data_IF_761423217248
#
_entry.id   IF_761423217248
#
_cell.length_a   1.000
_cell.length_b   1.000
_cell.length_c   1.000
_cell.angle_alpha   90.00
_cell.angle_beta   90.00
_cell.angle_gamma   90.00
#
_symmetry.space_group_name_H-M   'P 1'
#
loop_
_entity.id
_entity.type
_entity.pdbx_description
1 polymer ?
#
# COMPACT_ATOMS: atom_id res chain seq x y z
N UNK A 1 -9.90 -2.65 -6.80
CA UNK A 1 -9.02 -1.78 -5.92
C UNK A 1 -8.12 -0.75 -6.38
N UNK A 2 -7.71 -0.66 -7.71
CA UNK A 2 -7.38 0.74 -8.10
C UNK A 2 -8.35 1.72 -8.39
N UNK A 3 -9.49 0.68 -8.60
CA UNK A 3 -10.25 2.01 -9.06
C UNK A 3 -10.70 2.61 -7.97
N UNK A 4 -10.69 2.06 -6.30
CA UNK A 4 -11.19 2.62 -4.89
C UNK A 4 -9.80 3.72 -5.38
N UNK A 5 -8.41 2.89 -5.07
CA UNK A 5 -7.62 3.59 -4.82
C UNK A 5 -7.56 4.88 -5.80
N UNK A 6 -7.91 5.11 -7.11
CA UNK A 6 -8.27 6.39 -7.93
C UNK A 6 -9.50 7.26 -7.27
N UNK A 7 -10.37 6.43 -6.95
CA UNK A 7 -11.70 7.49 -6.58
C UNK A 7 -11.36 8.75 -5.58
N UNK A 8 -10.55 7.80 -4.38
CA UNK A 8 -9.83 8.22 -2.88
C UNK A 8 -8.89 9.73 -3.27
N UNK A 9 -8.12 9.36 -4.61
CA UNK A 9 -7.24 10.28 -5.29
C UNK A 9 -7.98 11.63 -5.75
N UNK A 10 -8.81 11.42 -6.22
CA UNK A 10 -9.37 12.30 -7.34
C UNK A 10 -10.64 13.00 -6.55
N UNK A 11 -11.03 12.39 -5.17
CA UNK A 11 -12.15 13.29 -4.38
C UNK A 11 -11.56 14.06 -3.70
N UNK A 12 -10.10 13.64 -3.58
CA UNK A 12 -8.80 14.99 -2.31
C UNK A 12 -8.36 15.89 -2.84
N UNK A 13 -8.36 15.60 -4.38
CA UNK A 13 -7.93 16.75 -5.42
C UNK A 13 -9.01 17.66 -5.70
N UNK A 14 -10.12 16.89 -6.18
CA UNK A 14 -11.19 17.89 -5.88
C UNK A 14 -11.44 18.90 -4.85
N UNK A 15 -11.48 18.20 -3.48
CA UNK A 15 -11.52 19.01 -2.43
C UNK A 15 -10.78 20.03 -1.95
N UNK A 16 -9.42 19.96 -2.21
CA UNK A 16 -7.93 20.63 -2.34
C UNK A 16 -7.84 21.94 -3.69
N UNK A 17 -8.48 21.70 -4.41
CA UNK A 17 -8.76 22.68 -5.58
C UNK A 17 -9.92 23.55 -4.92
N UNK A 18 -11.23 22.89 -4.36
CA UNK A 18 -12.22 23.51 -3.70
C UNK A 18 -11.45 24.45 -2.53
N UNK A 19 -11.30 23.80 -2.28
CA UNK A 19 -10.26 24.51 -0.91
C UNK A 19 -9.01 25.53 -0.98
N UNK A 20 -8.21 25.78 -2.38
CA UNK A 20 -7.56 26.79 -2.55
C UNK A 20 -8.19 27.91 -3.11
N UNK A 21 -9.20 27.48 -4.12
CA UNK A 21 -10.12 28.25 -4.71
C UNK A 21 -11.07 29.34 -3.62
N UNK A 22 -11.37 28.54 -2.92
CA UNK A 22 -12.31 29.32 -1.58
C UNK A 22 -11.41 30.56 -0.97
N UNK A 23 -11.03 31.57 -0.77
CA UNK A 23 -10.62 32.35 0.27
C UNK A 23 -11.21 32.08 1.79
N UNK A 24 -10.86 31.20 2.11
CA UNK A 24 -11.32 29.83 3.65
C UNK A 24 -10.54 31.03 4.89
N UNK A 25 -11.46 31.83 5.18
CA UNK A 25 -11.52 32.82 6.21
C UNK A 25 -11.39 31.90 7.52
N UNK A 26 -11.92 30.61 7.26
CA UNK A 26 -11.55 29.78 8.92
C UNK A 26 -11.59 28.35 8.26
N UNK A 27 -10.84 27.59 8.13
CA UNK A 27 -10.47 26.57 7.62
C UNK A 27 -11.36 25.22 8.67
N UNK A 28 -11.44 26.13 9.95
CA UNK A 28 -12.01 24.80 10.52
C UNK A 28 -13.60 24.52 10.67
N UNK A 29 -14.22 25.67 9.84
CA UNK A 29 -15.66 25.71 9.86
C UNK A 29 -16.29 24.89 8.42
N UNK A 30 -15.42 24.53 8.03
CA UNK A 30 -15.67 24.34 6.48
C UNK A 30 -15.27 22.88 6.53
N UNK A 31 -14.25 22.56 7.21
CA UNK A 31 -13.55 21.07 7.14
C UNK A 31 -13.73 20.38 8.20
N UNK A 32 -14.18 18.53 8.27
CA UNK A 32 -13.89 18.29 9.40
C UNK A 32 -11.86 18.11 9.72
N UNK A 33 -12.02 17.59 10.94
CA UNK A 33 -10.84 17.80 11.63
C UNK A 33 -9.92 17.03 10.75
N UNK A 34 -10.28 15.93 9.83
CA UNK A 34 -9.56 14.93 9.60
C UNK A 34 -8.93 15.39 8.04
N UNK A 35 -9.57 16.69 7.82
CA UNK A 35 -9.67 17.14 5.87
C UNK A 35 -8.61 18.52 6.19
N UNK A 36 -8.59 18.96 7.64
CA UNK A 36 -7.96 20.20 7.83
C UNK A 36 -6.33 19.79 7.54
N UNK A 37 -5.87 18.36 8.18
CA UNK A 37 -4.68 18.03 7.83
C UNK A 37 -4.02 17.99 6.53
N UNK A 38 -4.99 17.61 5.23
CA UNK A 38 -4.31 17.66 4.41
C UNK A 38 -3.91 19.17 3.75
N UNK A 39 -4.31 20.22 4.22
CA UNK A 39 -4.19 21.63 4.10
C UNK A 39 -2.69 21.87 4.98
N UNK A 40 -2.54 21.28 6.24
CA UNK A 40 -1.46 21.66 7.40
C UNK A 40 -0.71 21.06 7.01
N UNK A 41 -0.37 19.68 6.42
CA UNK A 41 0.63 18.78 7.00
C UNK A 41 1.18 18.62 4.67
N UNK A 42 0.96 19.54 4.08
CA UNK A 42 0.78 19.70 2.75
C UNK A 42 1.59 18.22 2.09
N UNK A 43 3.16 18.90 2.46
CA UNK A 43 4.21 18.05 1.74
C UNK A 43 3.75 16.29 2.27
N UNK A 44 3.74 16.22 3.21
CA UNK A 44 3.50 15.09 4.11
C UNK A 44 2.54 13.95 3.07
N UNK A 45 1.45 14.60 3.58
CA UNK A 45 0.12 13.83 3.07
C UNK A 45 0.54 14.13 1.35
N UNK A 46 0.54 14.80 0.64
CA UNK A 46 0.59 14.60 -0.75
C UNK A 46 1.66 13.72 -1.40
N UNK A 47 2.73 13.82 -1.08
CA UNK A 47 3.72 12.70 -1.06
C UNK A 47 3.54 11.29 -0.62
N UNK A 48 2.77 10.81 0.21
CA UNK A 48 1.94 9.45 0.44
C UNK A 48 1.05 9.18 -0.38
N UNK A 49 -0.27 10.32 -0.94
CA UNK A 49 -1.37 9.90 -1.85
C UNK A 49 -0.31 10.00 -3.07
N UNK A 50 0.09 10.64 -3.37
CA UNK A 50 0.53 10.88 -4.96
C UNK A 50 1.75 9.61 -5.69
N UNK A 51 2.52 9.00 -4.45
CA UNK A 51 3.68 7.77 -4.60
C UNK A 51 2.59 7.00 -4.54
N UNK A 52 1.67 6.91 -3.60
CA UNK A 52 0.94 5.81 -3.29
C UNK A 52 0.28 5.24 -4.73
N UNK A 53 -0.48 6.22 -5.58
CA UNK A 53 -1.08 6.30 -6.28
C UNK A 53 -0.11 5.55 -7.67
N UNK A 54 1.00 6.37 -7.59
CA UNK A 54 2.13 5.52 -8.36
C UNK A 54 2.40 3.78 -8.20
N UNK A 55 2.52 3.47 -6.70
CA UNK A 55 2.43 2.57 -6.56
C UNK A 55 1.09 1.57 -7.17
N UNK A 56 0.04 1.75 -6.88
CA UNK A 56 -1.03 0.93 -7.39
C UNK A 56 -1.18 1.06 -8.82
N UNK A 57 -0.69 2.08 -9.59
CA UNK A 57 -1.29 1.67 -11.36
C UNK A 57 0.41 1.08 -11.64
N UNK A 58 1.30 0.98 -11.08
CA UNK A 58 2.63 0.49 -11.62
C UNK A 58 3.30 -0.83 -11.29
N UNK A 59 2.73 -1.38 -9.77
CA UNK A 59 2.96 -1.93 -8.91
C UNK A 59 2.29 -3.68 -10.19
N UNK A 60 1.19 -3.82 -10.57
CA UNK A 60 0.72 -4.48 -11.39
C UNK A 60 1.66 -5.26 -12.31
N UNK A 61 2.17 -4.16 -13.11
CA UNK A 61 3.10 -4.43 -14.18
C UNK A 61 4.10 -5.49 -13.75
N UNK A 62 4.92 -5.27 -12.63
CA UNK A 62 5.78 -6.07 -12.23
C UNK A 62 5.49 -7.46 -12.13
N UNK A 63 3.90 -7.87 -12.10
CA UNK A 63 3.70 -9.51 -11.41
C UNK A 63 3.21 -9.67 -12.75
N UNK A 64 3.50 -9.78 -14.41
CA UNK A 64 2.62 -9.68 -15.44
C UNK A 64 4.36 -10.47 -16.00
N UNK A 65 4.15 -11.48 -16.09
CA UNK A 65 5.35 -12.41 -16.97
C UNK A 65 5.46 -12.01 -18.05
N UNK A 66 4.43 -11.81 -18.90
CA UNK A 66 5.11 -11.26 -20.35
C UNK A 66 5.60 -10.09 -20.29
N UNK A 67 5.47 -9.17 -19.54
CA UNK A 67 6.22 -8.11 -19.50
C UNK A 67 7.56 -8.27 -19.37
N UNK A 68 7.56 -8.61 -17.64
CA UNK A 68 9.12 -9.39 -17.29
C UNK A 68 9.92 -10.04 -18.75
N UNK A 69 9.58 -10.70 -19.11
CA UNK A 69 10.25 -11.54 -20.40
C UNK A 69 10.54 -10.63 -21.73
N UNK A 70 9.20 -10.22 -21.88
CA UNK A 70 9.24 -9.00 -23.11
C UNK A 70 10.45 -8.08 -23.68
N UNK A 71 9.96 -6.98 -21.76
CA UNK A 71 10.57 -5.90 -21.81
C UNK A 71 11.22 -5.77 -20.33
N UNK A 72 12.25 -6.38 -20.38
CA UNK A 72 13.03 -6.97 -18.93
C UNK A 72 13.48 -5.39 -18.53
N UNK A 73 14.36 -4.53 -19.33
CA UNK A 73 14.57 -2.98 -19.06
C UNK A 73 13.62 -2.22 -18.10
N UNK A 74 12.64 -2.23 -18.91
CA UNK A 74 10.87 -1.50 -18.20
C UNK A 74 10.37 -2.39 -17.14
N UNK A 75 10.96 -3.45 -16.86
CA UNK A 75 10.59 -4.50 -15.58
C UNK A 75 11.37 -4.23 -14.20
N UNK A 76 12.96 -3.76 -15.42
CA UNK A 76 13.82 -3.09 -13.97
C UNK A 76 13.67 -1.95 -14.02
N UNK A 77 13.23 -0.89 -14.81
CA UNK A 77 13.36 0.64 -13.87
C UNK A 77 12.03 0.46 -13.38
N UNK A 78 10.95 0.05 -13.60
CA UNK A 78 9.26 0.22 -13.03
C UNK A 78 9.91 -0.09 -11.09
N UNK A 79 10.62 -1.45 -11.25
CA UNK A 79 11.12 -1.60 -9.93
C UNK A 79 11.72 -1.47 -9.40
N UNK A 80 12.76 -0.26 -9.64
CA UNK A 80 13.82 0.10 -9.01
C UNK A 80 12.52 1.67 -8.69
N UNK A 81 11.76 2.38 -9.48
CA UNK A 81 11.02 3.27 -9.21
C UNK A 81 10.12 3.08 -8.02
N UNK A 82 9.36 1.37 -8.00
CA UNK A 82 8.41 1.35 -7.35
C UNK A 82 9.23 0.58 -5.79
N UNK A 83 10.26 0.63 -5.87
CA UNK A 83 10.80 0.55 -4.50
C UNK A 83 10.69 1.69 -3.91
N UNK A 84 11.19 2.63 -4.22
CA UNK A 84 11.57 4.27 -4.17
C UNK A 84 10.48 4.53 -3.51
N UNK A 85 9.38 4.52 -4.30
CA UNK A 85 7.84 5.04 -4.04
C UNK A 85 6.93 4.13 -2.89
N UNK A 86 7.65 3.22 -2.90
CA UNK A 86 7.18 2.22 -2.31
C UNK A 86 7.81 2.60 -0.01
N UNK A 87 8.85 2.87 -0.66
CA UNK A 87 9.73 3.14 0.78
C UNK A 87 8.95 4.39 1.55
N UNK A 88 9.18 5.34 0.28
CA UNK A 88 8.57 6.58 0.96
C UNK A 88 7.44 6.93 1.36
N UNK A 89 5.87 6.44 0.04
CA UNK A 89 4.96 5.69 0.82
C UNK A 89 4.76 5.08 1.99
N UNK A 90 5.51 3.80 2.44
CA UNK A 90 5.23 3.39 3.73
C UNK A 90 5.54 3.71 4.59
N UNK A 91 6.83 5.03 4.78
CA UNK A 91 7.31 6.01 5.98
C UNK A 91 6.15 6.69 5.77
N UNK A 92 5.70 7.60 4.92
CA UNK A 92 4.58 8.16 5.38
C UNK A 92 3.82 8.36 5.47
N UNK A 93 2.95 7.04 4.95
CA UNK A 93 1.89 6.25 6.02
C UNK A 93 1.49 5.99 7.14
N UNK A 94 3.20 5.31 7.38
CA UNK A 94 3.26 4.82 9.24
C UNK A 94 3.08 6.22 9.65
N UNK A 95 3.90 7.23 9.62
CA UNK A 95 4.09 8.65 10.29
C UNK A 95 2.73 9.25 10.37
N UNK A 96 1.71 9.15 9.13
CA UNK A 96 0.46 9.87 8.95
C UNK A 96 -0.37 9.13 10.04
N UNK A 97 -0.25 7.82 9.88
CA UNK A 97 -1.45 6.61 10.45
C UNK A 97 -0.66 6.81 12.28
N UNK A 98 0.28 7.21 12.67
CA UNK A 98 0.98 7.18 14.15
C UNK A 98 0.79 8.50 14.69
N UNK A 99 1.04 10.00 13.87
CA UNK A 99 0.79 10.81 14.39
C UNK A 99 -0.27 11.84 14.57
N UNK A 100 -1.06 11.22 13.27
CA UNK A 100 -2.43 11.66 12.93
C UNK A 100 -3.28 10.57 12.77
N UNK A 101 -3.66 10.05 13.80
CA UNK A 101 -4.92 8.70 13.38
C UNK A 101 -6.14 9.95 12.88
N UNK A 102 -6.96 9.03 12.65
CA UNK A 102 -8.19 9.23 11.80
C UNK A 102 -9.54 9.71 13.21
N UNK A 103 -8.96 8.83 14.23
CA UNK A 103 -10.14 9.61 14.96
C UNK A 103 -9.40 10.40 16.74
N UNK A 104 -7.64 10.33 16.17
CA UNK A 104 -7.39 10.54 17.37
C UNK A 104 -6.69 9.68 18.09
N UNK A 105 -5.99 10.14 19.63
CA UNK A 105 -4.91 8.83 19.96
C UNK A 105 -5.27 8.30 21.33
N UNK A 106 -6.99 8.33 21.04
CA UNK A 106 -8.12 6.78 21.93
C UNK A 106 -8.64 6.25 21.29
N UNK A 107 -9.07 4.86 21.49
CA UNK A 107 -10.00 4.08 21.25
C UNK A 107 -9.36 3.70 19.84
N UNK A 108 -10.42 3.65 19.01
CA UNK A 108 -10.76 3.09 17.61
C UNK A 108 -8.88 4.01 17.09
N UNK A 109 -8.97 5.32 17.41
CA UNK A 109 -7.52 5.70 16.80
C UNK A 109 -6.17 5.11 17.18
N UNK A 110 -6.75 4.97 18.21
CA UNK A 110 -5.38 4.11 19.30
C UNK A 110 -5.22 2.82 18.62
N UNK A 111 -5.55 2.12 18.12
CA UNK A 111 -5.65 1.21 17.42
C UNK A 111 -4.67 1.20 15.55
N UNK A 112 -5.61 2.20 15.40
CA UNK A 112 -5.30 2.53 13.74
C UNK A 112 -3.69 2.98 14.33
N UNK A 113 -3.05 4.08 15.11
CA UNK A 113 -2.06 3.95 15.39
C UNK A 113 -0.88 2.89 15.93
N UNK A 114 -1.72 1.83 16.42
CA UNK A 114 -0.50 0.83 16.83
C UNK A 114 -0.55 -0.08 15.53
N UNK A 115 -1.46 -0.01 14.62
CA UNK A 115 -1.29 -1.38 13.31
C UNK A 115 -0.75 -0.56 12.44
N UNK A 116 -0.31 1.01 12.47
CA UNK A 116 0.69 1.67 11.49
C UNK A 116 2.23 1.59 11.93
N UNK A 117 1.78 1.62 13.20
CA UNK A 117 3.37 1.65 13.96
C UNK A 117 4.22 0.11 13.66
N UNK A 118 3.42 -0.83 13.86
CA UNK A 118 4.03 -2.03 13.13
C UNK A 118 4.00 -2.33 11.06
N UNK A 119 2.93 -2.25 11.05
CA UNK A 119 2.76 -2.30 9.71
C UNK A 119 4.30 -1.80 8.85
N UNK A 120 4.18 -0.30 9.07
CA UNK A 120 4.96 0.75 8.42
C UNK A 120 6.19 -0.04 8.31
N UNK A 121 6.89 -0.14 9.56
CA UNK A 121 8.58 -0.80 9.36
C UNK A 121 8.55 -1.92 8.86
N UNK A 122 7.79 -3.11 8.85
CA UNK A 122 7.35 -4.13 8.69
C UNK A 122 7.35 -4.44 6.84
N UNK A 123 6.56 -3.09 6.25
CA UNK A 123 6.65 -2.79 4.57
C UNK A 123 7.96 -2.50 4.54
N UNK A 124 8.35 -0.83 5.22
CA UNK A 124 9.92 -1.37 4.60
C UNK A 124 10.78 -2.12 5.05
N UNK A 125 10.84 -3.00 5.57
CA UNK A 125 11.73 -4.51 6.22
C UNK A 125 11.57 -5.47 5.01
N UNK A 126 10.23 -5.63 4.73
CA UNK A 126 9.63 -6.49 3.02
C UNK A 126 10.28 -5.93 1.72
N UNK A 127 10.80 -4.39 1.77
CA UNK A 127 10.98 -3.44 0.82
C UNK A 127 12.76 -3.84 0.52
N UNK A 128 13.09 -3.82 2.10
CA UNK A 128 14.60 -4.26 2.33
C UNK A 128 15.01 -5.27 1.79
N UNK A 129 14.39 -6.15 2.55
CA UNK A 129 14.77 -7.86 1.91
C UNK A 129 14.41 -8.42 -0.03
N UNK A 130 13.21 -6.83 -0.27
CA UNK A 130 13.05 -7.41 -1.99
C UNK A 130 14.36 -6.97 -2.62
N UNK A 131 14.78 -6.03 -2.02
CA UNK A 131 15.95 -5.37 -2.78
C UNK A 131 17.35 -6.36 -2.47
N UNK A 132 17.74 -6.65 -0.91
CA UNK A 132 18.87 -7.07 -0.80
C UNK A 132 18.55 -8.74 -1.79
N UNK A 133 17.59 -9.25 -1.60
CA UNK A 133 17.54 -10.62 -2.24
C UNK A 133 17.70 -10.30 -3.88
N UNK A 134 17.42 -9.08 -4.32
CA UNK A 134 17.82 -9.09 -6.22
C UNK A 134 18.89 -9.05 -6.39
N UNK A 135 19.72 -8.16 -5.35
CA UNK A 135 21.32 -8.19 -5.20
C UNK A 135 22.31 -8.96 -5.10
N UNK A 136 21.69 -10.02 -4.73
CA UNK A 136 22.34 -11.31 -3.95
C UNK A 136 21.62 -12.08 -5.33
N UNK A 137 21.56 -12.11 -6.74
CA UNK A 137 20.48 -12.71 -7.52
C UNK A 137 19.28 -14.03 -7.16
N UNK A 138 19.01 -13.47 -6.25
CA UNK A 138 18.06 -14.75 -5.40
C UNK A 138 16.77 -14.29 -5.98
N UNK A 139 16.69 -14.87 -7.04
CA UNK A 139 15.08 -14.25 -7.68
C UNK A 139 13.74 -14.88 -6.70
N UNK A 140 13.84 -15.93 -6.67
CA UNK A 140 13.14 -16.52 -5.81
C UNK A 140 12.73 -15.68 -4.66
N UNK A 141 13.27 -15.54 -3.62
CA UNK A 141 13.07 -14.53 -2.73
C UNK A 141 13.05 -13.35 -2.89
N UNK A 142 13.60 -13.23 -3.74
CA UNK A 142 12.51 -11.53 -4.25
C UNK A 142 11.58 -11.56 -4.60
N UNK A 143 10.92 -12.09 -5.18
CA UNK A 143 9.57 -12.28 -5.48
C UNK A 143 8.24 -12.26 -4.52
N UNK A 144 9.07 -13.35 -3.79
CA UNK A 144 8.47 -13.22 -2.59
C UNK A 144 8.45 -12.17 -1.27
N UNK A 145 9.37 -11.36 -1.35
CA UNK A 145 9.15 -9.85 -0.80
C UNK A 145 8.83 -9.11 -1.54
N UNK A 146 8.54 -9.17 -2.73
CA UNK A 146 8.03 -8.15 -2.98
C UNK A 146 6.19 -8.42 -3.44
N UNK A 147 5.50 -9.89 -3.25
CA UNK A 147 4.52 -10.12 -3.26
C UNK A 147 4.01 -9.24 -1.65
N UNK A 148 4.63 -9.11 -0.81
CA UNK A 148 4.40 -9.42 0.80
C UNK A 148 4.34 -7.99 0.97
N UNK A 149 5.47 -7.17 -0.02
CA UNK A 149 5.15 -5.86 0.16
C UNK A 149 4.17 -5.12 -0.66
N UNK A 150 3.82 -5.44 -1.56
CA UNK A 150 2.44 -5.17 -2.41
C UNK A 150 1.27 -5.68 -2.12
N UNK A 151 1.33 -7.21 -0.89
CA UNK A 151 0.05 -7.19 -0.35
C UNK A 151 -0.11 -6.11 0.69
N UNK A 152 0.84 -6.10 1.33
CA UNK A 152 0.80 -4.58 2.58
C UNK A 152 0.38 -3.19 2.51
N UNK A 153 1.16 -3.08 0.91
CA UNK A 153 0.65 -2.25 0.45
C UNK A 153 -0.63 -1.78 0.05
N UNK A 154 -1.52 -2.63 -0.51
CA UNK A 154 -3.13 -2.98 -1.03
C UNK A 154 -3.49 -2.51 0.05
N UNK A 155 -2.77 -2.53 1.44
CA UNK A 155 -4.20 -2.52 2.79
C UNK A 155 -4.78 -1.50 2.64
N UNK A 156 -4.91 0.01 2.61
CA UNK A 156 -5.42 0.45 2.40
C UNK A 156 -6.76 0.49 1.25
N UNK A 157 -6.20 0.47 -0.05
CA UNK A 157 -6.92 0.34 -1.08
C UNK A 157 -8.27 -0.70 -0.98
N UNK A 158 -8.33 -2.06 -0.04
CA UNK A 158 -8.94 -3.54 0.60
C UNK A 158 -9.74 -2.70 1.71
N UNK A 159 -9.25 -1.91 2.71
CA UNK A 159 -9.68 -0.99 3.63
C UNK A 159 -11.10 -0.37 2.94
N UNK A 160 -10.71 0.41 1.99
CA UNK A 160 -11.45 1.14 1.13
C UNK A 160 -12.97 0.74 0.88
N UNK A 161 -12.64 -0.62 -0.45
CA UNK A 161 -13.24 -1.48 -0.09
C UNK A 161 -14.65 -2.22 0.56
N UNK A 162 -13.72 -2.45 1.73
CA UNK A 162 -14.45 -3.07 2.77
C UNK A 162 -15.63 -1.93 3.17
N UNK A 163 -15.03 -0.78 4.05
CA UNK A 163 -15.84 0.29 4.29
C UNK A 163 -17.08 0.96 3.61
N UNK A 164 -16.91 0.56 2.32
CA UNK A 164 -17.92 0.81 1.08
C UNK A 164 -19.34 -0.34 1.50
N UNK A 165 -18.42 -1.51 1.96
CA UNK A 165 -19.98 -2.15 1.79
C UNK A 165 -20.49 -2.44 3.46
N UNK A 166 -19.35 -2.82 4.31
CA UNK A 166 -20.10 -2.64 5.76
C UNK A 166 -20.38 -1.51 6.46
N UNK A 167 -20.14 -0.33 5.94
CA UNK A 167 -20.81 0.76 6.44
C UNK A 167 -22.41 0.80 6.46
N UNK A 168 -22.80 0.82 4.87
CA UNK A 168 -24.29 0.58 5.07
C UNK A 168 -24.85 -0.62 5.24
N UNK A 169 -24.25 -1.60 5.26
CA UNK A 169 -24.64 -2.66 6.35
C UNK A 169 -24.77 -2.93 7.52
N UNK A 170 -24.06 -2.77 8.56
CA UNK A 170 -23.59 -2.41 9.53
C UNK A 170 -24.45 -1.43 10.59
N UNK A 171 -24.27 -0.46 9.46
CA UNK A 171 -25.07 1.00 10.16
C UNK A 171 -23.96 1.32 11.05
N UNK A 172 -22.70 1.52 11.33
CA UNK A 172 -21.65 1.37 12.23
C UNK A 172 -20.89 2.63 11.60
N UNK A 173 -20.52 3.91 12.39
CA UNK A 173 -19.95 5.40 11.98
C UNK A 173 -18.45 4.59 11.85
N UNK A 174 -18.58 5.61 10.75
CA UNK A 174 -16.78 6.29 9.46
C UNK A 174 -15.94 5.65 11.15
N UNK A 175 -15.54 6.03 12.12
CA UNK A 175 -14.55 6.20 13.59
C UNK A 175 -14.36 4.75 13.53
N UNK A 176 -15.34 3.97 13.87
CA UNK A 176 -15.31 2.29 14.26
C UNK A 176 -14.91 1.40 13.15
N UNK A 177 -15.50 1.49 11.94
CA UNK A 177 -15.06 1.02 10.26
C UNK A 177 -13.89 1.22 9.93
N UNK A 178 -13.45 2.95 10.14
CA UNK A 178 -11.77 2.97 9.54
C UNK A 178 -10.98 2.34 10.27
N UNK A 179 -10.59 1.85 11.55
CA UNK A 179 -10.11 1.17 12.12
C UNK A 179 -9.88 -0.71 12.16
N UNK A 180 -10.98 -0.89 12.10
CA UNK A 180 -11.60 -2.30 11.83
C UNK A 180 -11.34 -2.78 10.41
N UNK A 181 -11.74 -1.82 9.27
CA UNK A 181 -11.68 -2.70 7.84
C UNK A 181 -9.92 -2.56 7.66
N UNK A 182 -9.22 -1.68 8.52
CA UNK A 182 -7.83 -1.14 8.22
C UNK A 182 -7.07 -2.55 8.83
N UNK A 183 -7.51 -3.28 9.82
CA UNK A 183 -6.85 -4.67 10.27
C UNK A 183 -7.42 -5.49 9.21
N UNK A 184 -8.20 -5.56 9.10
CA UNK A 184 -9.35 -6.63 8.59
C UNK A 184 -8.53 -6.66 7.18
N UNK A 185 -8.46 -5.55 6.36
CA UNK A 185 -7.86 -5.47 4.88
C UNK A 185 -6.60 -5.95 4.98
N UNK A 186 -5.75 -5.86 6.01
CA UNK A 186 -4.22 -5.72 6.09
C UNK A 186 -4.11 -7.82 6.54
N UNK A 187 -5.33 -8.51 7.21
CA UNK A 187 -5.13 -9.82 7.64
C UNK A 187 -5.59 -10.04 6.25
N UNK A 188 -6.61 -9.94 5.47
CA UNK A 188 -6.88 -10.30 3.82
C UNK A 188 -5.88 -10.69 3.03
N UNK A 189 -5.05 -9.56 2.74
CA UNK A 189 -4.03 -8.96 2.00
C UNK A 189 -2.97 -10.24 2.12
N UNK A 190 -2.48 -10.28 3.46
CA UNK A 190 -0.86 -10.84 3.94
C UNK A 190 -1.45 -12.37 3.77
N UNK A 191 -2.52 -12.65 4.03
CA UNK A 191 -3.05 -13.99 4.15
C UNK A 191 -2.89 -14.17 2.15
N UNK A 192 -3.97 -13.70 1.60
CA UNK A 192 -3.94 -13.70 0.11
C UNK A 192 -2.67 -14.20 -0.82
N UNK A 193 -1.74 -12.56 0.08
CA UNK A 193 -0.09 -13.17 -0.40
C UNK A 193 0.74 -14.69 0.14
N UNK A 194 0.64 -14.88 1.21
CA UNK A 194 1.47 -15.98 1.81
C UNK A 194 0.36 -17.03 1.01
N UNK A 195 -0.66 -17.26 0.40
CA UNK A 195 -1.29 -18.02 -0.10
C UNK A 195 -0.92 -18.29 -1.40
N UNK A 196 -0.84 -17.46 -2.16
CA UNK A 196 -0.51 -17.27 -3.50
C UNK A 196 1.00 -17.75 -3.84
N UNK A 197 2.35 -17.29 -2.78
CA UNK A 197 3.40 -17.22 -2.18
C UNK A 197 3.40 -19.07 -2.39
N UNK A 198 2.87 -19.63 -1.28
CA UNK A 198 2.48 -21.12 -1.02
C UNK A 198 1.90 -22.02 -2.57
N UNK A 199 0.96 -21.44 -3.39
CA UNK A 199 0.80 -22.26 -4.69
C UNK A 199 1.24 -22.02 -5.82
N UNK A 200 2.25 -20.62 -5.62
CA UNK A 200 3.20 -20.54 -6.98
C UNK A 200 5.11 -20.74 -6.45
N UNK A 201 4.64 -21.80 -5.53
CA UNK A 201 6.35 -21.93 -5.22
C UNK A 201 6.17 -23.23 -5.79
N UNK A 202 8.10 -23.66 -6.28
CA UNK A 202 8.48 -24.81 -6.79
C UNK A 202 8.88 -26.06 -5.26
N UNK A 203 8.33 -27.06 -5.61
CA UNK A 203 8.08 -27.89 -4.34
C UNK A 203 9.99 -28.29 -4.05
N UNK A 204 10.19 -28.46 -3.01
CA UNK A 204 11.65 -29.00 -2.85
C UNK A 204 12.87 -27.53 -3.31
N UNK A 205 12.32 -27.33 -3.80
CA UNK A 205 13.39 -25.68 -4.16
C UNK A 205 13.38 -24.51 -3.00
N UNK A 206 13.07 -24.67 -2.43
CA UNK A 206 12.95 -23.14 -0.89
C UNK A 206 11.69 -22.45 -2.01
N UNK A 207 12.88 -21.35 -1.70
CA UNK A 207 12.59 -19.29 -2.80
C UNK A 207 12.87 -19.84 -4.08
N UNK A 208 13.68 -20.97 -4.56
CA UNK A 208 13.85 -20.34 -6.33
C UNK A 208 12.33 -20.67 -7.33
N UNK A 209 12.50 -19.86 -8.29
CA UNK A 209 11.23 -19.59 -9.20
C UNK A 209 11.69 -20.90 -9.79
N UNK A 210 10.17 -21.26 -10.62
CA UNK A 210 10.28 -22.50 -11.42
C UNK A 210 10.80 -22.18 -12.42
N UNK A 211 11.68 -21.18 -13.04
CA UNK A 211 11.86 -21.14 -14.26
C UNK A 211 13.52 -20.78 -13.99
N UNK A 212 14.27 -20.81 -12.86
CA UNK A 212 15.33 -21.66 -12.85
C UNK A 212 15.55 -22.76 -12.35
N UNK A 213 14.72 -23.86 -12.53
CA UNK A 213 14.80 -24.97 -11.99
C UNK A 213 14.62 -25.71 -13.86
N UNK A 214 14.00 -25.13 -14.91
CA UNK A 214 13.89 -25.55 -15.77
C UNK A 214 15.23 -25.64 -16.60
N UNK A 215 15.91 -24.20 -16.36
CA UNK A 215 17.24 -23.71 -16.74
C UNK A 215 18.42 -24.73 -15.92
N UNK A 216 18.17 -25.43 -15.23
CA UNK A 216 18.85 -26.90 -14.56
C UNK A 216 19.03 -28.19 -15.44
N UNK A 217 17.80 -28.76 -15.36
CA UNK A 217 16.75 -29.48 -16.37
C UNK A 217 17.38 -29.73 -17.76
N UNK A 218 17.91 -28.27 -18.23
CA UNK A 218 18.05 -28.48 -19.45
C UNK A 218 19.49 -28.04 -19.85
N UNK A 219 20.70 -28.52 -19.16
CA UNK A 219 21.87 -28.62 -18.75
C UNK A 219 21.95 -29.79 -18.43
#
# INVERSE_FOLDING_TARGET
LIFAGMSSLFSRVGFMVDAFSQEIKNPEEIFNAFDIRYVQHFLVVWSHLILGFVILVFGPFQFIPWIRNRWIKFHRWNGRVWLLCGAVTAFTGAFIGVVWPFTGHQGFGLLQATINAIIGPYTLFCLYKAYSCIRARNIGAHREWMIRSFALMLGVATQRVLMLVLIPLTGLGAEVMFASCMVLGMLINISVGELWIKLTRTPGTGNRHWKELDRKIAL
#
